data_IF_282688075232
#
_entry.id   IF_282688075232
#
_cell.length_a   1.000
_cell.length_b   1.000
_cell.length_c   1.000
_cell.angle_alpha   90.00
_cell.angle_beta   90.00
_cell.angle_gamma   90.00
#
_symmetry.space_group_name_H-M   'P 1'
#
loop_
_entity.id
_entity.type
_entity.pdbx_description
1 polymer ?
#
# COMPACT_ATOMS: atom_id res chain seq x y z
N UNK A 1 14.96 7.82 25.15
CA UNK A 1 14.07 6.92 23.82
C UNK A 1 13.20 7.49 23.57
N UNK A 2 12.64 8.12 22.45
CA UNK A 2 11.56 8.84 21.78
C UNK A 2 10.46 7.62 21.87
N UNK A 3 8.83 8.30 22.10
CA UNK A 3 8.31 7.23 22.41
C UNK A 3 7.81 6.95 21.19
N UNK A 4 6.68 5.84 20.38
CA UNK A 4 6.55 5.62 19.50
C UNK A 4 4.84 6.02 19.63
N UNK A 5 4.79 7.28 19.23
CA UNK A 5 2.87 7.53 18.84
C UNK A 5 1.93 6.84 17.56
N UNK A 6 3.08 6.52 16.90
CA UNK A 6 2.46 5.98 15.34
C UNK A 6 1.69 4.44 15.17
N UNK A 7 0.66 3.82 15.71
CA UNK A 7 0.07 2.76 15.93
C UNK A 7 -0.62 2.82 14.55
N UNK A 8 -0.74 1.10 14.11
CA UNK A 8 -1.42 0.74 12.79
C UNK A 8 -3.20 1.52 12.94
N UNK A 9 -3.51 2.13 13.86
CA UNK A 9 -4.99 2.72 13.92
C UNK A 9 -4.68 4.24 13.49
N UNK A 10 -3.76 4.41 13.99
CA UNK A 10 -3.37 6.34 13.50
C UNK A 10 -3.06 6.08 12.29
N UNK A 11 -2.36 5.25 11.46
CA UNK A 11 -1.82 5.51 10.15
C UNK A 11 -3.05 4.98 9.15
N UNK A 12 -4.16 4.05 9.38
CA UNK A 12 -5.47 4.00 8.84
C UNK A 12 -6.44 5.33 9.17
N UNK A 13 -6.23 6.11 10.40
CA UNK A 13 -7.13 7.16 9.87
C UNK A 13 -6.64 8.32 9.62
N UNK A 14 -4.73 8.43 9.32
CA UNK A 14 -4.18 9.67 8.29
C UNK A 14 -4.63 8.87 6.78
N UNK A 15 -4.41 7.54 6.25
CA UNK A 15 -4.84 6.64 4.81
C UNK A 15 -6.33 7.24 4.58
N UNK A 16 -7.07 6.50 5.48
CA UNK A 16 -8.70 7.04 5.26
C UNK A 16 -9.14 8.70 5.23
N UNK A 17 -8.30 9.46 5.75
CA UNK A 17 -8.58 10.65 5.51
C UNK A 17 -7.71 11.70 4.87
N UNK A 18 -6.93 10.80 3.61
CA UNK A 18 -6.14 11.51 2.50
C UNK A 18 -5.10 12.11 3.32
N UNK A 19 -4.20 12.59 4.37
CA UNK A 19 -3.56 13.10 4.72
C UNK A 19 -2.46 12.94 4.04
N UNK A 20 -1.76 14.20 3.41
CA UNK A 20 -0.31 13.99 3.11
C UNK A 20 0.68 13.85 4.28
N UNK A 21 1.77 13.61 3.92
CA UNK A 21 2.90 13.80 4.67
C UNK A 21 3.03 14.75 5.72
N UNK A 22 2.80 15.72 5.26
CA UNK A 22 2.92 17.42 5.49
C UNK A 22 1.70 17.53 6.40
N UNK A 23 0.54 17.10 5.93
CA UNK A 23 -0.73 17.44 6.94
C UNK A 23 -0.90 16.62 8.06
N UNK A 24 -0.24 15.40 7.83
CA UNK A 24 0.00 14.86 9.27
C UNK A 24 0.99 15.09 10.55
N UNK A 25 2.07 15.72 9.77
CA UNK A 25 2.93 16.43 10.49
C UNK A 25 1.99 17.48 11.53
N UNK A 26 1.91 18.54 11.21
CA UNK A 26 0.65 19.43 11.20
C UNK A 26 -0.56 18.83 12.50
N UNK A 27 -1.13 17.83 12.14
CA UNK A 27 -2.33 17.53 12.68
C UNK A 27 -2.22 17.00 13.96
N UNK A 28 -0.55 16.14 13.71
CA UNK A 28 0.04 15.06 14.90
C UNK A 28 0.36 16.02 15.89
N UNK A 29 1.03 17.16 15.37
CA UNK A 29 1.60 18.29 16.19
C UNK A 29 0.77 18.93 16.91
N UNK A 30 -0.38 19.51 16.33
CA UNK A 30 -1.66 20.23 16.98
C UNK A 30 -2.16 19.01 17.92
N UNK A 31 -2.60 17.86 18.02
CA UNK A 31 -2.95 17.17 18.80
C UNK A 31 -2.24 16.61 19.83
N UNK A 32 -0.73 16.41 20.05
CA UNK A 32 -0.10 16.92 20.63
C UNK A 32 0.19 17.47 21.80
N UNK A 33 0.40 18.80 21.42
CA UNK A 33 0.32 19.87 21.66
C UNK A 33 -1.32 20.05 22.32
N UNK A 34 -2.28 19.54 22.05
CA UNK A 34 -3.57 20.06 22.49
C UNK A 34 -3.53 19.04 24.05
N UNK A 35 -2.92 17.57 23.87
CA UNK A 35 -2.73 16.67 25.24
C UNK A 35 -1.85 17.51 26.30
N UNK A 36 -1.36 18.62 26.06
CA UNK A 36 -0.34 18.96 27.09
C UNK A 36 0.91 18.38 27.11
N UNK A 37 1.26 17.31 25.63
CA UNK A 37 2.29 16.93 25.34
C UNK A 37 3.62 17.43 25.19
N UNK A 38 4.66 16.96 25.69
CA UNK A 38 6.07 17.49 25.05
C UNK A 38 6.47 17.15 23.81
N UNK A 39 6.24 17.82 22.63
CA UNK A 39 6.44 17.62 21.41
C UNK A 39 7.76 17.02 21.32
N UNK A 40 8.87 17.16 21.70
CA UNK A 40 10.30 16.74 21.66
C UNK A 40 10.52 15.26 21.98
N UNK A 41 9.35 14.68 22.64
CA UNK A 41 9.45 13.38 23.03
C UNK A 41 9.14 12.21 22.11
N UNK A 42 8.30 13.12 20.85
CA UNK A 42 8.02 12.18 19.50
C UNK A 42 8.69 12.05 18.33
N UNK A 43 8.63 11.30 17.68
CA UNK A 43 9.40 11.51 16.27
C UNK A 43 8.81 12.15 15.07
N UNK A 44 8.27 13.06 15.48
CA UNK A 44 6.88 13.88 14.77
C UNK A 44 7.99 14.83 13.32
N UNK A 45 8.72 14.57 12.81
CA UNK A 45 9.60 14.78 11.40
C UNK A 45 8.66 13.99 10.41
N UNK A 46 8.56 14.34 9.03
CA UNK A 46 8.12 13.95 8.24
C UNK A 46 8.70 13.04 7.87
N UNK A 47 10.30 12.84 7.48
CA UNK A 47 10.89 11.76 7.39
C UNK A 47 10.53 10.16 8.57
N UNK A 48 10.18 10.88 9.79
CA UNK A 48 9.78 9.67 10.45
C UNK A 48 8.53 9.07 10.23
N UNK A 49 7.38 9.93 10.16
CA UNK A 49 6.53 9.73 9.57
C UNK A 49 5.82 8.90 8.29
N UNK A 50 7.23 9.62 7.42
CA UNK A 50 7.45 8.14 5.94
C UNK A 50 7.94 6.98 6.16
N UNK A 51 8.57 7.19 6.88
CA UNK A 51 8.94 5.68 7.21
C UNK A 51 8.17 4.92 8.06
N UNK A 52 7.60 5.26 9.18
CA UNK A 52 6.57 4.55 9.97
C UNK A 52 5.23 4.24 8.84
N UNK A 53 4.71 5.00 8.39
CA UNK A 53 3.58 4.69 7.70
C UNK A 53 4.20 3.72 6.27
N UNK A 54 5.54 3.65 5.76
CA UNK A 54 5.69 2.34 5.09
C UNK A 54 5.79 1.42 5.75
N UNK A 55 7.30 1.26 6.92
CA UNK A 55 6.61 0.16 7.43
C UNK A 55 5.64 -0.95 8.06
N UNK A 56 3.96 0.25 8.20
CA UNK A 56 3.23 -0.31 8.59
C UNK A 56 2.08 -0.57 7.64
N UNK A 57 2.21 -0.35 5.96
CA UNK A 57 1.87 -0.51 5.01
C UNK A 57 2.42 -1.70 4.57
N UNK A 58 3.78 -2.11 4.68
CA UNK A 58 4.74 -3.45 4.76
C UNK A 58 3.70 -4.66 5.29
N UNK A 59 3.76 -4.04 6.44
CA UNK A 59 3.22 -5.36 7.32
C UNK A 59 1.74 -5.44 7.21
N UNK A 60 1.01 -4.81 7.13
CA UNK A 60 -0.38 -5.12 6.24
C UNK A 60 -0.27 -5.83 5.36
N UNK A 61 0.01 -5.22 4.25
CA UNK A 61 0.34 -6.59 3.00
C UNK A 61 0.74 -8.01 3.57
N UNK A 62 1.49 -8.05 4.38
CA UNK A 62 2.02 -9.30 4.49
C UNK A 62 1.05 -9.91 5.19
N UNK A 63 0.32 -9.12 6.23
CA UNK A 63 -1.06 -9.86 7.07
C UNK A 63 -1.93 -10.12 6.11
N UNK A 64 -2.10 -9.34 4.96
CA UNK A 64 -3.21 -9.82 3.99
C UNK A 64 -2.78 -10.94 3.44
N UNK A 65 -1.57 -11.11 2.67
CA UNK A 65 -1.30 -12.06 2.12
C UNK A 65 -0.99 -13.42 2.97
N UNK A 66 -0.68 -13.50 4.71
CA UNK A 66 -1.04 -14.51 5.50
C UNK A 66 -2.17 -14.78 5.32
N UNK A 67 -3.57 -14.00 5.57
CA UNK A 67 -4.89 -14.26 6.10
C UNK A 67 -5.41 -14.37 4.76
N UNK A 68 -5.37 -14.28 3.72
CA UNK A 68 -5.85 -15.11 2.65
C UNK A 68 -5.29 -16.52 2.12
N UNK A 69 -4.11 -17.16 2.64
CA UNK A 69 -3.49 -18.33 2.33
C UNK A 69 -3.83 -18.94 3.54
N UNK A 70 -4.60 -18.81 4.32
CA UNK A 70 -5.22 -19.71 5.33
C UNK A 70 -6.33 -20.26 5.21
N UNK A 71 -7.21 -20.12 3.88
CA UNK A 71 -8.46 -19.96 3.85
C UNK A 71 -8.21 -19.92 2.29
N UNK A 72 -8.53 -21.64 1.68
CA UNK A 72 -8.40 -21.85 0.07
C UNK A 72 -9.71 -21.84 -0.28
N UNK A 73 -10.59 -20.40 -0.98
CA UNK A 73 -11.75 -20.59 -1.40
C UNK A 73 -11.56 -20.96 -3.12
N UNK A 74 -13.04 -22.08 -2.97
CA UNK A 74 -13.41 -22.59 -3.94
C UNK A 74 -12.83 -22.12 -5.50
N UNK A 75 -13.68 -20.63 -5.16
CA UNK A 75 -14.14 -19.90 -6.31
C UNK A 75 -13.62 -18.58 -5.87
N UNK A 76 -12.41 -17.91 -7.07
CA UNK A 76 -12.40 -16.07 -6.58
C UNK A 76 -12.43 -15.19 -7.59
N UNK A 77 -13.02 -13.92 -7.15
CA UNK A 77 -12.87 -13.07 -8.38
C UNK A 77 -11.65 -12.39 -8.74
N UNK A 78 -11.30 -12.69 -9.92
CA UNK A 78 -9.91 -11.66 -10.91
C UNK A 78 -10.82 -10.48 -10.73
N UNK A 79 -9.87 -9.13 -10.06
CA UNK A 79 -9.69 -7.74 -10.69
C UNK A 79 -8.21 -7.20 -11.34
N UNK A 80 -8.39 -7.11 -12.65
CA UNK A 80 -6.78 -6.74 -13.34
C UNK A 80 -7.33 -5.15 -14.08
N UNK A 81 -6.71 -3.97 -14.05
CA UNK A 81 -7.01 -2.98 -14.19
C UNK A 81 -5.81 -2.13 -14.32
N UNK A 82 -5.09 -2.17 -16.07
CA UNK A 82 -3.80 -1.26 -16.30
C UNK A 82 -3.70 0.21 -15.72
N UNK A 83 -2.56 -0.09 -15.40
CA UNK A 83 -1.96 1.59 -14.86
C UNK A 83 -0.74 2.25 -15.43
N UNK A 84 -0.60 3.32 -16.16
CA UNK A 84 0.35 4.11 -16.45
C UNK A 84 1.03 4.86 -15.14
N UNK A 85 2.43 4.12 -14.67
CA UNK A 85 3.49 4.22 -13.44
C UNK A 85 4.63 5.03 -14.33
N UNK A 86 5.50 5.85 -13.30
CA UNK A 86 6.54 6.65 -13.57
C UNK A 86 7.57 5.38 -13.96
N UNK A 87 8.03 5.36 -15.03
CA UNK A 87 9.10 3.92 -15.04
C UNK A 87 10.62 4.13 -13.91
N UNK A 88 10.84 2.99 -13.29
CA UNK A 88 11.68 3.15 -12.74
C UNK A 88 13.70 3.42 -13.45
N UNK A 89 13.16 2.94 -14.69
CA UNK A 89 14.38 3.25 -15.26
C UNK A 89 14.42 4.99 -15.89
N UNK A 90 16.06 5.80 -15.86
CA UNK A 90 16.01 7.00 -16.75
C UNK A 90 15.49 6.77 -18.51
N UNK A 91 15.56 5.90 -19.06
CA UNK A 91 14.95 5.75 -20.74
C UNK A 91 13.97 5.60 -20.68
N UNK A 92 12.77 5.61 -19.90
CA UNK A 92 11.06 5.51 -20.47
C UNK A 92 11.15 6.74 -18.91
N UNK A 93 9.89 7.02 -19.42
CA UNK A 93 9.07 8.89 -18.42
C UNK A 93 8.12 7.26 -17.66
N UNK A 94 7.13 6.53 -18.34
CA UNK A 94 6.24 5.88 -18.16
C UNK A 94 6.36 4.75 -18.50
N UNK A 95 5.82 3.45 -17.58
CA UNK A 95 5.72 2.27 -17.76
C UNK A 95 3.95 1.65 -17.03
N UNK A 96 3.75 1.21 -18.18
CA UNK A 96 2.30 0.22 -18.20
C UNK A 96 2.60 -0.77 -16.91
N UNK A 97 1.73 -0.81 -15.74
CA UNK A 97 1.79 -1.66 -14.63
C UNK A 97 0.25 -2.45 -14.62
N UNK A 98 -0.04 -3.59 -14.58
CA UNK A 98 -1.15 -4.28 -14.72
C UNK A 98 -1.19 -4.97 -13.25
N UNK A 99 -1.63 -4.34 -12.44
CA UNK A 99 -1.93 -4.95 -11.08
C UNK A 99 -2.86 -5.89 -11.19
N UNK A 100 -2.86 -7.09 -10.77
CA UNK A 100 -3.77 -8.38 -11.44
C UNK A 100 -4.38 -8.82 -9.31
N UNK A 101 -5.54 -8.33 -9.06
CA UNK A 101 -5.68 -8.66 -8.03
C UNK A 101 -7.05 -10.15 -7.83
N UNK A 102 -6.86 -10.54 -6.61
CA UNK A 102 -8.00 -11.60 -6.69
C UNK A 102 -8.92 -11.27 -4.85
N UNK A 103 -10.59 -12.11 -5.36
CA UNK A 103 -11.03 -11.77 -4.14
C UNK A 103 -12.01 -12.88 -3.92
N UNK A 104 -12.20 -12.66 -2.50
CA UNK A 104 -13.10 -13.56 -1.75
C UNK A 104 -14.11 -13.17 -0.81
N UNK A 105 -15.04 -13.25 -0.59
CA UNK A 105 -15.88 -12.32 0.51
C UNK A 105 -15.59 -11.05 1.22
N UNK A 106 -15.03 -10.41 2.05
CA UNK A 106 -14.51 -9.58 1.96
C UNK A 106 -12.49 -9.50 2.05
N UNK A 107 -12.04 -10.33 1.30
CA UNK A 107 -10.69 -10.69 1.91
C UNK A 107 -10.06 -9.99 -0.05
N UNK A 108 -9.26 -9.55 0.00
CA UNK A 108 -8.41 -9.35 -1.62
C UNK A 108 -6.98 -9.41 -1.35
N UNK A 109 -6.17 -9.70 -2.04
CA UNK A 109 -4.64 -9.83 -2.49
C UNK A 109 -4.21 -9.68 -3.62
N UNK A 110 -2.98 -8.69 -4.01
CA UNK A 110 -2.64 -8.62 -5.03
C UNK A 110 -1.45 -9.81 -5.48
N UNK A 111 -1.59 -10.56 -6.41
CA UNK A 111 -0.87 -11.75 -6.75
C UNK A 111 0.48 -11.21 -7.08
N UNK A 112 0.41 -10.02 -8.61
CA UNK A 112 1.01 -9.65 -9.27
C UNK A 112 0.80 -8.05 -10.00
N UNK A 113 1.93 -7.54 -9.88
CA UNK A 113 2.05 -6.27 -11.09
C UNK A 113 2.73 -6.37 -11.80
N UNK A 114 2.81 -7.04 -12.89
CA UNK A 114 3.27 -7.37 -14.66
C UNK A 114 3.57 -6.36 -15.04
N UNK A 115 4.64 -5.81 -15.69
CA UNK A 115 5.36 -4.67 -16.38
C UNK A 115 4.43 -5.14 -17.85
N UNK A 116 3.56 -4.48 -18.60
CA UNK A 116 3.21 -4.83 -19.99
C UNK A 116 4.38 -3.90 -20.78
N UNK A 117 4.34 -4.30 -21.98
CA UNK A 117 4.87 -3.15 -22.76
C UNK A 117 4.05 -2.80 -24.25
N UNK A 118 2.87 -3.73 -23.95
CA UNK A 118 1.39 -3.30 -24.84
C UNK A 118 0.30 -3.84 -23.68
N UNK A 119 -0.74 -3.29 -23.77
CA UNK A 119 -1.88 -3.11 -23.30
C UNK A 119 -2.75 -4.24 -24.10
N UNK A 120 -2.17 -5.24 -24.86
CA UNK A 120 -3.09 -5.54 -25.98
C UNK A 120 -3.58 -6.90 -24.97
N UNK A 121 -5.10 -7.27 -25.53
CA UNK A 121 -5.80 -8.28 -24.90
C UNK A 121 -5.27 -9.61 -24.65
N UNK A 122 -4.17 -10.00 -25.27
CA UNK A 122 -3.16 -11.10 -25.88
C UNK A 122 -2.29 -10.80 -24.51
N UNK A 123 -1.79 -9.92 -24.22
CA UNK A 123 -0.57 -9.41 -23.43
C UNK A 123 -0.98 -9.65 -21.79
N UNK A 124 -2.24 -9.26 -21.92
CA UNK A 124 -2.86 -8.71 -20.82
C UNK A 124 -3.47 -10.63 -19.91
N UNK A 125 -4.08 -11.04 -20.90
CA UNK A 125 -4.48 -12.40 -20.59
C UNK A 125 -3.05 -13.64 -20.35
N UNK A 126 -2.49 -13.17 -20.89
CA UNK A 126 -1.00 -14.32 -20.76
C UNK A 126 -0.54 -13.59 -19.46
N UNK A 127 -0.04 -12.34 -19.30
CA UNK A 127 0.31 -12.20 -17.64
C UNK A 127 -0.98 -12.57 -16.48
N UNK A 128 -2.70 -12.23 -16.89
CA UNK A 128 -3.25 -12.87 -16.08
C UNK A 128 -2.66 -14.32 -15.36
N UNK A 129 -2.76 -15.37 -16.61
CA UNK A 129 -2.23 -16.57 -17.12
C UNK A 129 -1.15 -17.36 -16.18
N UNK A 130 -0.47 -16.11 -16.15
CA UNK A 130 1.31 -16.60 -15.62
C UNK A 130 1.18 -16.35 -14.20
N UNK A 131 0.39 -15.24 -13.77
CA UNK A 131 0.28 -15.22 -12.22
C UNK A 131 -0.72 -15.80 -11.22
N UNK A 132 -1.45 -16.77 -12.49
CA UNK A 132 -2.18 -18.03 -11.50
C UNK A 132 -1.35 -18.83 -11.35
N UNK A 133 -0.32 -19.31 -12.17
CA UNK A 133 0.46 -20.67 -12.41
C UNK A 133 1.90 -20.35 -11.32
N UNK A 134 2.34 -19.14 -10.87
CA UNK A 134 3.03 -18.87 -10.27
C UNK A 134 3.06 -19.11 -8.47
#
# INVERSE_FOLDING_TARGET
MRKDFITPKSVAALDRSQLSMRDSVFILEATIDALGCNIDKFPISKSSIQRIRTEKWKERAENIKIDFQNEVPDVVTLHCDGKLLPALSARKSKEERFPIVISYGLKKQLIAVPRLDNSTSKEQAQAVWKAILD
#
